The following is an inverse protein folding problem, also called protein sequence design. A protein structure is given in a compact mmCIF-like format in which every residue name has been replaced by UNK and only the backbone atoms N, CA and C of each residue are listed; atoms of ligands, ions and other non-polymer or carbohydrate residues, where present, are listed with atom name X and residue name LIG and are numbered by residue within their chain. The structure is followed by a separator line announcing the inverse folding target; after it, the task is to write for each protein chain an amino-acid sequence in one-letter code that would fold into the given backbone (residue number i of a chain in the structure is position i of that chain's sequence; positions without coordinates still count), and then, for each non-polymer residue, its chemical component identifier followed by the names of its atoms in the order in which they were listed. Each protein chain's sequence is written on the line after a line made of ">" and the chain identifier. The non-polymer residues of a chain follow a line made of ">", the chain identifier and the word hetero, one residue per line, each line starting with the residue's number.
data_IF_088380232605
#
_entry.id   IF_088380232605
#
_cell.length_a   1.000
_cell.length_b   1.000
_cell.length_c   1.000
_cell.angle_alpha   90.00
_cell.angle_beta   90.00
_cell.angle_gamma   90.00
#
_symmetry.space_group_name_H-M   'P 1'
#
loop_
_entity.id
_entity.type
_entity.pdbx_description
1 polymer ?
#
# COMPACT_ATOMS: atom_id res chain seq x y z
N UNK A 1 -9.11 -25.87 3.81
CA UNK A 1 -7.70 -24.96 3.82
C UNK A 1 -8.53 -23.77 5.29
N UNK A 2 -8.63 -23.75 6.02
CA UNK A 2 -9.33 -22.72 7.00
C UNK A 2 -7.97 -21.48 7.16
N UNK A 3 -8.47 -20.55 7.57
CA UNK A 3 -7.55 -19.09 7.03
C UNK A 3 -7.74 -18.41 9.16
N UNK A 4 -6.99 -18.63 9.99
CA UNK A 4 -6.87 -18.12 11.45
C UNK A 4 -6.03 -16.64 11.34
N UNK A 5 -7.54 -15.42 11.45
CA UNK A 5 -6.92 -14.28 10.33
C UNK A 5 -5.91 -13.72 12.15
N UNK A 6 -6.18 -14.27 13.52
CA UNK A 6 -5.93 -13.46 14.85
C UNK A 6 -6.03 -14.68 15.78
N UNK A 7 -4.87 -14.73 16.46
CA UNK A 7 -5.05 -15.54 17.69
C UNK A 7 -5.29 -14.79 19.24
N UNK A 8 -5.94 -15.21 19.87
CA UNK A 8 -6.56 -15.03 21.32
C UNK A 8 -5.26 -13.89 21.97
N UNK A 9 -5.75 -12.71 21.90
CA UNK A 9 -4.80 -11.63 22.46
C UNK A 9 -4.35 -11.65 23.85
N UNK A 10 -5.23 -12.37 25.04
CA UNK A 10 -5.32 -12.58 26.31
C UNK A 10 -4.43 -13.81 26.22
N UNK A 11 -4.31 -14.96 25.20
CA UNK A 11 -3.07 -16.15 25.66
C UNK A 11 -1.64 -15.88 25.14
N UNK A 12 -1.88 -14.57 23.96
CA UNK A 12 -0.55 -14.04 23.52
C UNK A 12 0.31 -13.64 24.73
N UNK A 13 -0.56 -12.65 25.75
CA UNK A 13 -0.09 -11.79 26.44
C UNK A 13 0.36 -12.47 27.94
N UNK A 14 -0.34 -13.91 27.93
CA UNK A 14 0.39 -14.90 29.01
C UNK A 14 1.30 -15.97 28.75
N UNK A 15 1.60 -16.28 27.42
CA UNK A 15 2.04 -17.66 27.38
C UNK A 15 3.02 -17.05 26.14
N UNK A 16 3.50 -15.63 25.76
CA UNK A 16 4.38 -15.59 25.03
C UNK A 16 4.05 -15.59 23.47
N UNK A 17 4.74 -15.54 22.56
CA UNK A 17 4.83 -16.05 21.23
C UNK A 17 5.97 -16.84 21.00
N UNK A 18 5.27 -18.08 20.13
CA UNK A 18 6.04 -18.76 19.55
C UNK A 18 5.45 -19.36 18.16
N UNK A 19 6.17 -19.85 17.47
CA UNK A 19 5.52 -20.73 16.36
C UNK A 19 4.09 -21.82 16.91
N UNK A 20 4.78 -22.74 17.88
CA UNK A 20 4.15 -23.67 17.74
C UNK A 20 2.63 -23.54 18.88
N UNK A 21 3.11 -22.73 19.75
CA UNK A 21 1.98 -21.66 20.34
C UNK A 21 0.89 -21.32 19.30
N UNK A 22 1.15 -20.55 18.55
CA UNK A 22 0.46 -20.17 17.55
C UNK A 22 -0.42 -20.86 16.79
N UNK A 23 0.51 -21.70 15.99
CA UNK A 23 -0.28 -23.41 15.57
C UNK A 23 -1.37 -24.09 16.18
N UNK A 24 -0.88 -24.36 17.38
CA UNK A 24 -2.09 -25.03 17.71
C UNK A 24 -3.42 -24.25 18.82
N UNK A 25 -2.69 -22.89 18.67
CA UNK A 25 -3.85 -21.74 18.79
C UNK A 25 -5.03 -21.79 17.66
N UNK A 26 -4.49 -22.02 16.20
CA UNK A 26 -4.93 -22.08 15.11
C UNK A 26 -5.90 -23.29 14.83
N UNK A 27 -5.26 -24.34 15.37
CA UNK A 27 -5.91 -25.48 15.50
C UNK A 27 -7.12 -25.74 16.31
N UNK A 28 -6.72 -24.96 16.83
CA UNK A 28 -8.16 -24.85 18.31
C UNK A 28 -9.21 -24.51 17.73
N UNK A 29 -9.08 -23.33 17.26
CA UNK A 29 -10.23 -21.90 16.62
C UNK A 29 -10.39 -22.50 15.78
N UNK A 30 -10.36 -23.78 14.70
CA UNK A 30 -10.52 -24.66 13.62
C UNK A 30 -11.73 -25.49 13.89
N UNK A 31 -10.88 -26.01 15.31
CA UNK A 31 -11.72 -27.35 15.66
C UNK A 31 -12.54 -26.64 16.36
N UNK A 32 -12.57 -25.53 17.18
CA UNK A 32 -13.71 -25.23 17.89
C UNK A 32 -15.11 -24.49 16.81
N UNK A 33 -14.71 -24.03 15.75
CA UNK A 33 -15.78 -23.53 14.73
C UNK A 33 -15.42 -22.25 15.10
N UNK A 34 -15.10 -21.67 15.95
CA UNK A 34 -14.61 -20.11 15.87
C UNK A 34 -13.56 -19.40 14.14
N UNK A 35 -13.00 -20.62 13.92
CA UNK A 35 -12.38 -19.82 12.79
C UNK A 35 -13.09 -20.39 11.35
N UNK A 36 -14.19 -19.94 10.74
CA UNK A 36 -14.85 -20.25 9.63
C UNK A 36 -14.72 -20.01 8.55
N UNK A 37 -13.39 -18.68 8.14
CA UNK A 37 -12.63 -18.37 6.81
C UNK A 37 -12.35 -19.32 6.12
N UNK A 38 -12.55 -19.87 5.10
CA UNK A 38 -11.72 -20.48 3.51
C UNK A 38 -10.20 -19.77 3.73
N UNK A 39 -9.42 -20.70 3.28
CA UNK A 39 -8.19 -19.71 2.85
C UNK A 39 -7.94 -18.86 1.68
N UNK A 40 -7.13 -18.10 0.94
CA UNK A 40 -6.82 -17.53 -0.26
C UNK A 40 -6.66 -18.43 -1.20
N UNK A 41 -7.37 -18.51 -2.45
CA UNK A 41 -6.84 -19.15 -3.20
C UNK A 41 -5.32 -18.66 -3.79
N UNK A 42 -4.33 -19.67 -4.12
CA UNK A 42 -2.95 -18.83 -4.52
C UNK A 42 -2.56 -19.88 -5.90
N UNK A 43 -3.60 -20.15 -6.44
CA UNK A 43 -3.27 -20.44 -7.54
C UNK A 43 -3.43 -20.03 -8.85
N UNK A 44 -4.54 -18.53 -8.90
CA UNK A 44 -4.54 -17.94 -9.92
C UNK A 44 -4.45 -16.36 -9.85
N UNK A 45 -4.60 -15.45 -10.88
CA UNK A 45 -4.01 -14.67 -11.16
C UNK A 45 -3.62 -13.76 -9.81
N UNK A 46 -4.46 -13.15 -8.79
CA UNK A 46 -4.33 -12.66 -7.74
C UNK A 46 -3.09 -13.40 -7.02
N UNK A 47 -2.95 -14.26 -6.83
CA UNK A 47 -1.91 -14.74 -6.04
C UNK A 47 -0.29 -14.29 -7.10
N UNK A 48 -0.57 -13.93 -8.26
CA UNK A 48 0.80 -13.76 -9.34
C UNK A 48 1.04 -12.34 -9.04
N UNK A 49 -0.29 -11.79 -9.19
CA UNK A 49 -0.52 -9.92 -8.84
C UNK A 49 0.32 -9.72 -6.87
N UNK A 50 -0.16 -10.50 -5.89
CA UNK A 50 0.78 -10.66 -4.72
C UNK A 50 1.96 -10.70 -4.41
N UNK A 51 2.61 -11.64 -5.98
CA UNK A 51 4.13 -11.79 -5.88
C UNK A 51 4.72 -10.49 -6.61
N UNK A 52 4.45 -10.05 -7.64
CA UNK A 52 4.89 -8.95 -8.02
C UNK A 52 4.90 -7.74 -7.77
N UNK A 53 3.75 -7.81 -6.43
CA UNK A 53 3.56 -6.25 -5.17
C UNK A 53 4.34 -6.89 -4.54
N UNK A 54 5.18 -7.88 -4.12
CA UNK A 54 6.03 -8.35 -3.02
C UNK A 54 7.46 -8.07 -3.75
N UNK A 55 7.67 -8.17 -4.59
CA UNK A 55 9.10 -7.54 -5.24
C UNK A 55 9.01 -6.08 -5.34
N UNK A 56 8.64 -5.06 -5.93
CA UNK A 56 8.15 -4.22 -6.15
C UNK A 56 8.02 -3.44 -4.89
N UNK A 57 7.42 -3.72 -3.76
CA UNK A 57 7.29 -2.45 -2.71
C UNK A 57 8.71 -2.48 -2.23
N UNK A 58 9.45 -3.58 -1.74
CA UNK A 58 10.93 -3.09 -1.17
C UNK A 58 11.95 -2.38 -2.23
N UNK A 59 11.69 -2.62 -3.53
CA UNK A 59 12.47 -1.74 -4.73
C UNK A 59 11.83 -0.66 -4.62
N UNK A 60 10.87 0.24 -4.47
CA UNK A 60 10.39 1.55 -4.48
C UNK A 60 10.89 2.19 -2.96
N UNK A 61 11.40 1.28 -1.66
CA UNK A 61 11.71 1.89 -0.70
C UNK A 61 13.05 1.85 -0.65
N UNK A 62 13.74 0.71 -1.48
CA UNK A 62 15.06 1.17 -1.90
C UNK A 62 15.27 2.38 -2.39
N UNK A 63 14.74 2.47 -3.37
CA UNK A 63 14.76 3.70 -4.40
C UNK A 63 15.10 4.61 -3.31
N UNK A 64 14.12 4.97 -2.77
CA UNK A 64 13.65 6.40 -1.75
C UNK A 64 14.78 6.75 -1.15
N UNK A 65 15.21 5.45 -0.31
CA UNK A 65 16.50 5.36 0.63
C UNK A 65 18.05 5.74 0.01
N UNK A 66 18.06 5.35 -1.50
CA UNK A 66 19.13 5.79 -2.25
C UNK A 66 18.83 7.31 -2.80
N UNK A 67 17.77 7.47 -3.24
CA UNK A 67 17.70 9.17 -3.07
C UNK A 67 17.84 9.78 -2.15
N UNK A 68 17.22 9.56 -1.03
CA UNK A 68 17.60 10.67 0.02
C UNK A 68 19.22 10.23 0.85
N UNK A 69 20.03 9.12 0.23
CA UNK A 69 21.40 9.29 0.62
C UNK A 69 22.11 10.33 -0.72
N UNK A 70 21.43 10.23 -1.78
CA UNK A 70 22.29 11.19 -2.72
C UNK A 70 21.41 12.66 -2.12
N UNK A 71 21.14 12.94 -1.57
CA UNK A 71 20.93 14.15 -1.04
C UNK A 71 21.79 14.45 0.30
N UNK A 72 21.58 13.26 0.89
CA UNK A 72 22.68 13.26 2.69
C UNK A 72 23.57 13.67 2.40
N UNK A 73 24.62 12.70 1.37
CA UNK A 73 25.83 12.64 0.69
C UNK A 73 26.57 14.63 0.12
N UNK A 74 25.34 15.03 -0.60
CA UNK A 74 25.63 16.48 -1.00
C UNK A 74 25.59 17.43 0.21
N UNK A 75 24.98 17.09 1.03
CA UNK A 75 24.61 18.22 2.00
C UNK A 75 25.99 18.54 2.82
N UNK A 76 26.84 17.45 2.94
CA UNK A 76 27.86 16.89 3.37
C UNK A 76 29.40 17.19 2.42
N UNK A 77 29.17 17.47 0.58
CA UNK A 77 30.12 17.35 -0.24
C UNK A 77 30.75 18.76 -0.16
N UNK A 78 31.83 18.50 -0.92
CA UNK A 78 32.50 19.77 -1.58
C UNK A 78 31.26 21.11 -2.06
N UNK A 79 31.80 22.21 -1.94
CA UNK A 79 30.86 22.98 -2.11
C UNK A 79 30.82 23.10 -3.96
N UNK A 80 31.91 22.76 -4.53
CA UNK A 80 32.04 23.06 -5.81
C UNK A 80 31.23 21.62 -6.35
N UNK A 81 31.58 20.55 -5.55
CA UNK A 81 30.89 19.57 -6.20
C UNK A 81 28.88 19.61 -5.68
N UNK A 82 29.11 20.06 -5.12
CA UNK A 82 27.23 20.02 -4.84
C UNK A 82 26.90 21.42 -5.48
N UNK A 83 27.34 22.46 -5.76
CA UNK A 83 27.14 23.46 -6.99
C UNK A 83 26.63 22.75 -8.27
N UNK A 84 27.68 22.64 -8.90
CA UNK A 84 27.92 21.45 -9.81
C UNK A 84 26.12 20.52 -10.37
N UNK A 85 26.10 19.52 -8.94
CA UNK A 85 25.43 18.92 -9.45
C UNK A 85 23.28 19.83 -8.72
N UNK A 86 23.46 20.63 -8.43
CA UNK A 86 22.48 21.57 -8.04
C UNK A 86 22.21 22.10 -9.06
N UNK A 87 22.86 22.89 -9.94
CA UNK A 87 22.84 23.67 -10.85
C UNK A 87 21.71 23.62 -11.71
N UNK A 88 20.86 23.58 -12.46
CA UNK A 88 19.84 22.90 -13.25
C UNK A 88 18.93 21.82 -12.56
N UNK A 89 18.72 21.52 -10.99
CA UNK A 89 16.96 21.05 -10.67
C UNK A 89 17.14 19.74 -10.08
N UNK A 90 15.67 19.25 -10.47
CA UNK A 90 15.42 18.83 -9.26
C UNK A 90 15.36 17.28 -9.74
N UNK A 91 15.21 16.30 -8.91
CA UNK A 91 15.45 14.91 -8.21
C UNK A 91 16.24 14.10 -9.81
N UNK A 92 15.39 13.75 -10.77
CA UNK A 92 15.94 13.06 -12.00
C UNK A 92 17.35 13.92 -12.38
N UNK A 93 17.54 14.61 -12.70
CA UNK A 93 18.75 16.10 -12.74
C UNK A 93 19.81 15.30 -12.13
N UNK A 94 19.52 15.85 -10.51
CA UNK A 94 20.99 15.17 -9.31
C UNK A 94 21.20 13.39 -9.97
N UNK A 95 20.14 12.57 -9.95
CA UNK A 95 20.70 11.52 -10.23
C UNK A 95 21.41 11.54 -11.09
N UNK A 96 21.29 11.85 -13.14
CA UNK A 96 21.83 11.74 -14.01
C UNK A 96 23.25 12.62 -13.63
N UNK A 97 23.11 13.63 -13.15
CA UNK A 97 24.57 14.50 -13.01
C UNK A 97 25.37 13.23 -11.91
N UNK A 98 25.12 12.88 -10.85
CA UNK A 98 25.80 11.59 -10.06
C UNK A 98 26.28 10.61 -10.90
N UNK A 99 25.65 10.27 -11.50
CA UNK A 99 25.39 9.22 -12.08
C UNK A 99 26.84 9.29 -13.24
N UNK A 100 27.08 10.93 -13.82
CA UNK A 100 28.04 11.15 -14.75
C UNK A 100 29.31 10.99 -14.17
N UNK A 101 29.75 11.62 -12.77
CA UNK A 101 30.75 12.06 -12.11
C UNK A 101 31.97 10.13 -12.31
N UNK A 102 32.76 11.08 -12.71
CA UNK A 102 34.01 10.07 -12.71
C UNK A 102 35.33 10.43 -11.43
N UNK A 103 34.93 9.73 -10.42
CA UNK A 103 36.02 9.48 -9.12
C UNK A 103 37.31 9.10 -9.80
N UNK A 104 38.33 9.64 -9.08
CA UNK A 104 39.59 8.81 -9.42
C UNK A 104 39.97 8.17 -8.23
N UNK A 105 40.11 6.70 -8.40
CA UNK A 105 40.19 5.87 -7.78
C UNK A 105 41.04 5.66 -7.22
N UNK A 106 42.52 6.25 -7.39
CA UNK A 106 43.63 6.53 -6.66
C UNK A 106 43.59 6.80 -5.72
N UNK A 107 43.11 8.36 -5.38
CA UNK A 107 42.60 9.36 -4.86
C UNK A 107 41.73 9.20 -4.05
N UNK A 108 41.00 7.81 -3.86
CA UNK A 108 39.67 7.82 -2.58
C UNK A 108 39.99 8.27 -1.35
N UNK A 109 41.08 8.56 -0.77
CA UNK A 109 41.11 9.22 0.90
C UNK A 109 40.57 10.40 0.42
N UNK A 110 40.80 11.34 -0.57
CA UNK A 110 40.04 12.92 -0.72
C UNK A 110 39.00 12.85 -0.81
N UNK A 111 38.20 13.85 0.46
CA UNK A 111 36.87 13.62 0.65
C UNK A 111 36.02 14.16 -1.07
N UNK A 112 36.54 14.88 -1.79
CA UNK A 112 35.93 15.06 -3.09
C UNK A 112 35.68 13.87 -4.19
N UNK A 113 36.65 12.82 -4.42
CA UNK A 113 36.60 12.02 -4.94
C UNK A 113 35.91 10.68 -4.49
N UNK A 114 36.04 10.60 -3.04
CA UNK A 114 35.11 9.58 -1.85
C UNK A 114 33.40 9.93 -2.72
N UNK A 115 33.14 11.32 -1.94
CA UNK A 115 31.93 11.88 -2.78
C UNK A 115 31.24 11.69 -4.28
N UNK A 116 32.43 11.21 -5.41
CA UNK A 116 32.35 11.02 -6.57
C UNK A 116 31.88 9.74 -6.59
N UNK A 117 32.57 9.07 -5.96
CA UNK A 117 32.43 7.69 -6.29
C UNK A 117 31.04 7.09 -5.02
N UNK A 118 30.84 7.44 -4.45
CA UNK A 118 29.39 7.56 -3.29
C UNK A 118 28.27 7.71 -4.32
N UNK A 119 28.52 9.50 -4.88
CA UNK A 119 27.05 9.83 -5.76
C UNK A 119 26.96 8.53 -6.72
N UNK A 120 27.98 8.71 -7.56
CA UNK A 120 28.23 7.38 -8.59
C UNK A 120 27.40 6.37 -8.37
N UNK A 121 27.41 5.69 -7.26
CA UNK A 121 27.24 3.84 -6.92
C UNK A 121 25.42 4.02 -6.54
N UNK A 122 25.34 5.36 -5.81
CA UNK A 122 24.04 5.63 -5.24
C UNK A 122 22.61 6.14 -6.50
N UNK A 123 23.35 6.36 -7.49
CA UNK A 123 22.57 7.46 -9.08
C UNK A 123 22.99 5.92 -9.31
N UNK A 124 23.93 4.67 -9.93
CA UNK A 124 23.51 3.60 -10.43
C UNK A 124 22.53 2.54 -9.82
N UNK A 125 22.33 2.43 -8.72
CA UNK A 125 21.31 2.04 -7.26
C UNK A 125 19.73 2.53 -8.04
N UNK A 126 19.74 4.16 -8.06
CA UNK A 126 18.43 4.22 -8.06
C UNK A 126 18.14 4.37 -9.68
N UNK A 127 18.91 3.96 -10.65
CA UNK A 127 18.52 3.73 -11.60
C UNK A 127 18.28 1.84 -12.06
N UNK A 128 18.97 1.10 -11.51
CA UNK A 128 19.10 -0.07 -11.66
C UNK A 128 17.81 -0.38 -10.95
N UNK A 129 17.05 0.39 -9.68
CA UNK A 129 15.77 0.11 -9.16
C UNK A 129 14.35 0.95 -10.08
N UNK A 130 14.42 1.81 -10.86
CA UNK A 130 13.71 2.85 -11.28
C UNK A 130 13.17 1.51 -12.57
N UNK A 131 14.41 0.86 -13.05
CA UNK A 131 14.20 -0.21 -14.31
C UNK A 131 13.25 -1.56 -13.81
N UNK A 132 13.32 -2.07 -12.22
CA UNK A 132 13.14 -2.87 -11.66
C UNK A 132 11.88 -2.42 -11.25
N UNK A 133 11.17 -1.59 -11.03
CA UNK A 133 10.46 -1.02 -10.83
C UNK A 133 9.17 -1.00 -11.90
N UNK A 134 10.16 0.06 -12.89
CA UNK A 134 8.82 0.34 -14.00
C UNK A 134 8.71 -1.50 -14.73
N UNK A 135 9.49 -2.17 -14.61
CA UNK A 135 9.57 -4.12 -15.35
C UNK A 135 8.36 -4.23 -14.71
N UNK A 136 8.10 -3.98 -13.45
CA UNK A 136 6.94 -5.08 -12.46
C UNK A 136 6.14 -4.17 -12.48
N UNK A 137 5.65 -2.59 -12.57
CA UNK A 137 4.47 -1.98 -13.26
C UNK A 137 4.08 -2.42 -14.53
N UNK A 138 4.61 -2.82 -15.71
CA UNK A 138 4.47 -3.35 -16.57
C UNK A 138 3.62 -4.31 -16.54
N UNK A 139 4.19 -5.46 -15.96
CA UNK A 139 3.37 -6.68 -15.94
C UNK A 139 2.04 -6.16 -14.82
N UNK A 140 2.24 -5.42 -13.66
CA UNK A 140 0.83 -5.10 -13.14
C UNK A 140 -0.46 -4.78 -13.30
N UNK A 141 0.42 -3.76 -14.94
CA UNK A 141 -0.78 -3.23 -15.45
C UNK A 141 -1.57 -3.75 -16.09
N UNK A 142 -0.82 -4.74 -17.29
CA UNK A 142 -1.55 -5.91 -17.97
C UNK A 142 -2.20 -6.57 -16.86
N UNK A 143 -1.88 -7.15 -15.64
CA UNK A 143 -2.56 -8.53 -15.21
C UNK A 143 -3.91 -7.87 -14.50
N UNK A 144 -3.34 -6.71 -14.19
CA UNK A 144 -5.06 -6.04 -13.58
C UNK A 144 -5.56 -5.39 -14.13
N UNK A 145 -5.43 -4.81 -15.50
CA UNK A 145 -6.38 -4.77 -16.66
C UNK A 145 -7.22 -5.94 -17.08
N UNK A 146 -6.63 -6.91 -17.30
CA UNK A 146 -6.55 -8.45 -17.77
C UNK A 146 -8.60 -8.63 -16.35
N UNK A 147 -7.85 -9.07 -15.33
CA UNK A 147 -8.22 -9.35 -14.22
C UNK A 147 -9.58 -9.00 -13.97
N UNK A 148 -9.43 -6.97 -13.68
CA UNK A 148 -10.12 -6.40 -12.89
C UNK A 148 -10.73 -4.71 -13.72
N UNK A 149 -10.93 -5.05 -14.76
CA UNK A 149 -11.32 -3.88 -15.59
C UNK A 149 -12.17 -2.75 -15.33
N UNK A 150 -13.32 -3.16 -14.36
CA UNK A 150 -14.74 -2.47 -14.03
C UNK A 150 -13.97 -1.73 -12.21
N UNK A 151 -12.99 -2.77 -11.65
CA UNK A 151 -12.24 -1.89 -10.88
C UNK A 151 -11.52 -0.42 -10.78
N UNK A 152 -10.67 -0.67 -12.18
CA UNK A 152 -10.22 0.26 -13.00
C UNK A 152 -11.05 1.55 -13.48
N UNK A 153 -12.18 1.24 -13.81
CA UNK A 153 -13.00 2.18 -14.31
C UNK A 153 -13.68 3.04 -12.86
N UNK A 154 -13.22 2.86 -12.17
CA UNK A 154 -13.70 3.39 -10.43
C UNK A 154 -12.88 4.68 -10.14
N UNK A 155 -13.43 5.56 -10.19
CA UNK A 155 -12.65 7.26 -9.71
C UNK A 155 -12.13 6.89 -8.91
N UNK A 156 -10.49 7.20 -9.38
CA UNK A 156 -9.18 7.39 -8.23
C UNK A 156 -8.47 5.79 -8.23
N UNK A 157 -9.25 4.71 -8.80
CA UNK A 157 -8.51 3.74 -9.07
C UNK A 157 -7.50 3.37 -9.90
N UNK A 158 -6.69 3.71 -9.91
CA UNK A 158 -5.32 3.08 -10.22
C UNK A 158 -4.83 1.32 -10.11
N UNK A 159 -4.11 0.98 -10.88
CA UNK A 159 -3.63 -0.60 -11.12
C UNK A 159 -2.84 -0.74 -9.53
N UNK A 160 -2.29 -0.02 -8.97
CA UNK A 160 -1.91 -0.44 -7.37
C UNK A 160 -2.70 -0.02 -6.25
N UNK A 161 -3.60 0.57 -6.50
CA UNK A 161 -4.91 0.25 -5.70
C UNK A 161 -5.48 -0.81 -5.74
N UNK A 162 -5.85 -0.88 -7.17
CA UNK A 162 -7.09 -2.54 -7.51
C UNK A 162 -6.17 -3.66 -7.16
N UNK A 163 -5.03 -3.70 -7.35
CA UNK A 163 -3.97 -4.44 -7.02
C UNK A 163 -3.96 -5.16 -5.84
N UNK A 164 -3.50 -3.85 -4.18
CA UNK A 164 -3.61 -3.96 -3.15
C UNK A 164 -5.28 -4.62 -2.92
N UNK A 165 -6.45 -3.97 -3.69
CA UNK A 165 -7.59 -4.62 -2.99
C UNK A 165 -7.90 -5.81 -3.53
N UNK A 166 -7.50 -6.41 -4.44
CA UNK A 166 -7.60 -7.87 -5.66
C UNK A 166 -6.66 -8.67 -4.33
N UNK A 167 -5.91 -8.19 -3.81
CA UNK A 167 -4.96 -9.20 -2.87
C UNK A 167 -5.62 -9.30 -1.45
N UNK A 168 -6.46 -8.01 -0.90
CA UNK A 168 -6.87 -8.06 0.38
C UNK A 168 -8.19 -9.45 -0.09
N UNK A 169 -9.09 -9.08 -0.74
CA UNK A 169 -9.79 -10.01 -1.37
C UNK A 169 -10.21 -11.12 -1.89
N UNK A 170 -8.72 -11.73 -2.60
CA UNK A 170 -8.55 -13.01 -2.90
C UNK A 170 -9.12 -13.41 -4.10
N UNK A 171 -8.66 -14.71 -5.28
CA UNK A 171 -9.26 -14.77 -6.05
C UNK A 171 -10.71 -15.55 -5.61
N UNK A 172 -10.94 -16.06 -4.88
CA UNK A 172 -12.24 -16.53 -4.70
C UNK A 172 -13.35 -15.95 -3.29
N UNK A 173 -13.93 -14.51 -4.29
CA UNK A 173 -14.48 -13.65 -4.07
C UNK A 173 -15.76 -14.05 -2.81
N UNK A 174 -16.27 -15.35 -2.78
CA UNK A 174 -17.71 -15.64 -2.67
C UNK A 174 -17.04 -16.27 -0.92
N UNK A 175 -15.99 -16.25 -0.08
CA UNK A 175 -15.32 -16.61 0.89
C UNK A 175 -15.62 -14.92 1.78
N UNK A 176 -16.43 -14.15 0.63
CA UNK A 176 -16.52 -12.97 1.31
C UNK A 176 -18.26 -12.62 0.80
N UNK A 177 -18.87 -12.78 2.37
CA UNK A 177 -20.43 -13.09 1.75
C UNK A 177 -21.08 -11.61 1.92
N UNK A 178 -20.59 -10.59 2.39
CA UNK A 178 -21.12 -9.05 1.90
C UNK A 178 -20.47 -7.93 1.62
N UNK A 179 -20.39 -6.69 1.33
CA UNK A 179 -19.47 -5.82 1.51
C UNK A 179 -18.93 -5.17 2.61
N UNK A 180 -19.84 -5.38 4.01
CA UNK A 180 -19.46 -5.43 5.30
C UNK A 180 -17.83 -6.13 5.24
N UNK A 181 -18.19 -7.44 5.30
CA UNK A 181 -17.19 -8.50 5.62
C UNK A 181 -15.89 -7.93 4.48
N UNK A 182 -16.15 -7.44 3.55
CA UNK A 182 -14.50 -6.36 2.78
C UNK A 182 -14.25 -5.36 3.29
N UNK A 183 -15.22 -4.56 4.07
CA UNK A 183 -14.87 -3.15 4.54
C UNK A 183 -14.17 -3.92 5.97
N UNK A 184 -14.60 -4.86 6.88
CA UNK A 184 -14.28 -5.36 7.77
C UNK A 184 -12.70 -5.52 7.69
N UNK A 185 -12.62 -6.48 6.66
CA UNK A 185 -11.07 -7.05 6.09
C UNK A 185 -10.22 -5.59 5.58
N UNK A 186 -10.72 -5.07 4.79
CA UNK A 186 -10.26 -3.34 4.83
C UNK A 186 -9.90 -2.49 5.72
N UNK A 187 -10.64 -2.51 7.31
CA UNK A 187 -10.61 -1.80 7.99
C UNK A 187 -11.37 -0.68 8.52
N UNK A 188 -11.96 -0.65 7.14
CA UNK A 188 -13.08 0.59 7.17
C UNK A 188 -14.24 0.29 7.55
N UNK A 189 -14.64 -0.95 8.09
CA UNK A 189 -16.27 -1.15 8.80
C UNK A 189 -16.61 -0.02 10.52
N UNK A 190 -17.06 0.29 10.23
CA UNK A 190 -17.26 1.58 11.60
C UNK A 190 -17.99 0.64 12.56
N UNK A 191 -16.69 1.04 13.59
CA UNK A 191 -16.92 0.14 14.84
C UNK A 191 -17.90 1.23 16.35
N UNK A 192 -19.25 0.96 16.19
CA UNK A 192 -19.96 1.50 17.71
C UNK A 192 -19.19 1.67 18.86
N UNK A 193 -19.03 2.80 19.33
CA UNK A 193 -18.41 2.81 20.39
C UNK A 193 -19.35 4.30 20.84
N UNK A 194 -20.48 3.60 21.81
CA UNK A 194 -21.29 4.41 22.13
C UNK A 194 -21.41 4.29 23.91
N UNK A 195 -21.31 5.18 24.88
CA UNK A 195 -21.35 5.08 26.23
C UNK A 195 -22.67 6.23 26.26
N UNK A 196 -23.59 5.91 26.75
CA UNK A 196 -25.20 6.63 26.79
C UNK A 196 -25.65 7.59 25.83
N UNK A 197 -25.58 8.60 25.85
CA UNK A 197 -26.26 9.43 24.96
C UNK A 197 -25.67 9.54 23.45
N UNK A 198 -24.03 9.51 23.34
CA UNK A 198 -23.24 9.59 22.19
C UNK A 198 -23.04 8.78 21.68
N UNK A 199 -23.52 8.93 19.95
CA UNK A 199 -23.14 7.66 19.26
C UNK A 199 -21.91 8.33 18.33
N UNK A 200 -20.81 7.60 18.73
CA UNK A 200 -19.53 7.86 18.05
C UNK A 200 -19.24 6.47 17.14
N UNK A 201 -18.46 6.46 16.39
CA UNK A 201 -17.53 5.64 15.86
C UNK A 201 -16.63 5.40 15.67
N UNK A 202 -15.80 4.50 16.17
CA UNK A 202 -14.03 4.47 16.50
C UNK A 202 -13.41 3.67 15.17
N UNK A 203 -12.30 3.94 14.94
CA UNK A 203 -11.96 3.40 14.38
C UNK A 203 -11.30 2.01 14.04
N UNK A 204 -11.28 0.92 13.21
CA UNK A 204 -11.40 -0.22 12.67
C UNK A 204 -9.66 -0.49 13.27
N UNK A 205 -9.30 -0.93 14.24
CA UNK A 205 -7.35 -1.04 14.23
C UNK A 205 -7.14 -2.71 13.73
N UNK A 206 -8.00 -3.78 13.39
CA UNK A 206 -7.70 -4.45 13.11
C UNK A 206 -7.84 -4.36 11.00
N UNK A 207 -7.75 -5.88 10.74
CA UNK A 207 -7.74 -5.57 8.78
C UNK A 207 -6.37 -5.59 8.21
N UNK A 208 -6.08 -5.55 7.01
CA UNK A 208 -5.38 -4.91 6.05
C UNK A 208 -4.73 -3.28 5.84
N UNK A 209 -4.04 -3.08 6.74
CA UNK A 209 -3.75 -1.82 6.72
C UNK A 209 -3.07 -1.17 5.50
N UNK A 210 -2.55 -2.12 4.18
CA UNK A 210 -2.54 -1.30 3.25
C UNK A 210 -3.61 -1.65 1.93
N UNK A 211 -4.58 -2.01 2.28
CA UNK A 211 -6.42 -2.12 1.68
C UNK A 211 -6.63 -0.59 2.20
N UNK A 212 -6.67 -0.34 3.64
CA UNK A 212 -6.93 0.72 4.64
C UNK A 212 -6.53 2.37 3.47
N UNK A 213 -4.92 2.20 3.53
CA UNK A 213 -4.10 2.92 2.76
C UNK A 213 -4.63 3.25 1.76
N UNK A 214 -4.81 2.49 0.93
CA UNK A 214 -5.37 2.30 -0.37
C UNK A 214 -7.03 2.92 -0.90
N UNK A 215 -8.09 2.83 0.07
CA UNK A 215 -9.34 3.40 0.27
C UNK A 215 -8.76 5.32 0.92
N UNK A 216 -7.76 4.74 1.61
CA UNK A 216 -7.98 6.46 2.05
C UNK A 216 -7.35 7.31 0.66
N UNK A 217 -6.44 7.21 -0.05
CA UNK A 217 -5.76 7.32 -1.07
C UNK A 217 -6.57 7.81 -2.80
N UNK A 218 -7.48 7.37 -2.10
CA UNK A 218 -8.77 6.78 -3.41
C UNK A 218 -9.55 7.78 -2.78
N UNK A 219 -10.33 8.08 -1.15
CA UNK A 219 -10.88 9.10 -0.83
C UNK A 219 -9.88 10.25 -1.11
N UNK A 220 -9.14 10.53 -0.79
CA UNK A 220 -8.48 11.51 -1.35
C UNK A 220 -8.05 11.97 -2.89
N UNK A 221 -8.34 11.09 -3.77
CA UNK A 221 -8.10 11.34 -4.93
C UNK A 221 -9.37 11.98 -5.55
N UNK A 222 -10.55 11.19 -5.14
CA UNK A 222 -12.03 11.78 -5.70
C UNK A 222 -12.40 13.13 -5.52
N UNK A 223 -11.91 13.14 -3.40
CA UNK A 223 -11.75 14.86 -3.34
C UNK A 223 -11.59 15.58 -4.14
N UNK A 224 -10.69 15.70 -5.20
CA UNK A 224 -9.77 16.54 -6.14
C UNK A 224 -10.79 16.12 -7.12
N UNK A 225 -10.85 14.84 -7.68
CA UNK A 225 -11.37 14.75 -9.24
C UNK A 225 -12.86 14.66 -9.14
N UNK A 226 -14.02 13.98 -8.05
CA UNK A 226 -15.00 13.82 -8.84
C UNK A 226 -15.92 15.02 -7.68
N UNK A 227 -16.84 15.51 -8.92
CA UNK A 227 -17.68 16.35 -8.70
C UNK A 227 -18.90 15.73 -7.20
N UNK A 228 -19.28 14.59 -7.21
CA UNK A 228 -20.25 13.76 -6.57
C UNK A 228 -19.61 13.85 -4.89
N UNK A 229 -18.99 13.42 -4.84
CA UNK A 229 -17.76 13.17 -3.71
C UNK A 229 -17.48 14.51 -3.13
N UNK A 230 -17.28 15.90 -4.06
CA UNK A 230 -16.93 16.93 -3.09
C UNK A 230 -18.14 17.59 -2.92
N UNK A 231 -19.69 17.40 -3.64
CA UNK A 231 -20.75 17.94 -3.14
C UNK A 231 -21.04 17.14 -1.40
N UNK A 232 -20.44 15.67 -1.79
CA UNK A 232 -20.96 15.04 -0.39
C UNK A 232 -19.99 15.73 0.54
N UNK A 233 -18.92 15.99 0.59
CA UNK A 233 -17.85 16.53 1.38
C UNK A 233 -18.33 17.92 1.89
N UNK A 234 -18.93 18.71 1.63
CA UNK A 234 -19.40 19.83 1.61
C UNK A 234 -21.27 19.67 2.11
N UNK A 235 -21.85 18.76 1.79
CA UNK A 235 -22.99 18.75 2.61
C UNK A 235 -22.85 18.16 3.93
N UNK A 236 -22.00 17.26 4.49
CA UNK A 236 -21.69 16.86 5.28
C UNK A 236 -20.42 17.71 6.94
N UNK A 237 -20.19 18.78 5.85
CA UNK A 237 -19.46 19.64 6.35
C UNK A 237 -20.36 20.65 6.99
N UNK A 238 -21.14 20.94 6.21
CA UNK A 238 -22.72 21.85 7.10
C UNK A 238 -23.41 20.91 7.79
N UNK A 239 -23.81 19.73 8.00
CA UNK A 239 -24.26 19.04 8.87
C UNK A 239 -23.12 18.98 10.32
N UNK A 240 -22.67 19.57 10.28
CA UNK A 240 -20.77 19.82 11.31
C UNK A 240 -19.76 18.34 11.57
N UNK A 241 -20.07 17.97 10.84
CA UNK A 241 -18.61 16.68 10.47
C UNK A 241 -17.33 17.04 10.38
N UNK A 242 -16.33 16.90 10.95
CA UNK A 242 -15.00 16.89 10.69
C UNK A 242 -14.51 16.06 9.76
N UNK A 243 -13.37 17.26 8.47
CA UNK A 243 -12.86 16.57 7.72
C UNK A 243 -12.61 14.93 7.36
N UNK A 244 -12.29 14.52 8.41
CA UNK A 244 -11.51 13.05 9.08
C UNK A 244 -13.01 12.42 8.94
N UNK A 245 -13.88 12.61 9.53
CA UNK A 245 -15.31 12.02 9.77
C UNK A 245 -15.79 11.72 8.32
N UNK A 246 -15.66 12.71 7.73
CA UNK A 246 -16.30 12.76 6.20
C UNK A 246 -15.30 11.21 5.55
N UNK A 247 -14.09 11.65 5.38
CA UNK A 247 -13.11 10.76 4.72
C UNK A 247 -13.62 9.27 5.46
N UNK A 248 -13.93 8.95 6.84
CA UNK A 248 -14.11 7.66 7.34
C UNK A 248 -15.02 7.40 6.81
N UNK A 249 -16.36 8.12 6.37
CA UNK A 249 -17.27 7.79 5.65
C UNK A 249 -17.41 7.53 4.08
N UNK A 250 -16.67 8.12 2.89
CA UNK A 250 -16.41 7.52 2.33
C UNK A 250 -15.09 6.57 1.89
N UNK A 251 -14.79 6.35 2.56
CA UNK A 251 -13.76 4.87 2.64
C UNK A 251 -14.94 4.03 2.73
N UNK A 252 -15.99 3.91 3.32
CA UNK A 252 -16.57 2.87 3.64
C UNK A 252 -17.85 3.08 2.38
N UNK A 253 -17.67 3.88 1.64
CA UNK A 253 -19.00 3.81 0.31
C UNK A 253 -17.68 3.40 -0.75
N UNK A 254 -16.55 3.98 -0.24
CA UNK A 254 -16.06 3.33 -1.53
C UNK A 254 -15.57 1.48 -1.48
N UNK A 255 -15.24 1.24 -0.15
CA UNK A 255 -15.18 0.09 -0.13
C UNK A 255 -16.41 -0.83 -0.51
N UNK A 256 -17.51 -0.39 -0.37
CA UNK A 256 -18.87 -0.69 -0.92
C UNK A 256 -19.11 -0.99 -2.78
N UNK A 257 -18.31 0.29 -3.33
CA UNK A 257 -18.51 0.01 -4.72
C UNK A 257 -17.25 -0.69 -4.88
N UNK A 258 -16.41 -0.62 -4.80
CA UNK A 258 -14.85 -1.59 -5.03
C UNK A 258 -15.26 -3.35 -4.93
N UNK A 259 -16.07 -3.60 -3.69
CA UNK A 259 -16.90 -5.07 -3.45
C UNK A 259 -17.53 -4.87 -4.44
N UNK A 260 -18.89 -4.19 -5.02
CA UNK A 260 -19.46 -4.81 -6.05
C UNK A 260 -18.47 -4.26 -7.37
N UNK A 261 -17.85 -3.71 -7.50
CA UNK A 261 -16.85 -3.92 -8.72
C UNK A 261 -15.92 -5.35 -8.90
N UNK A 262 -15.29 -5.61 -7.97
CA UNK A 262 -15.19 -6.82 -8.15
C UNK A 262 -16.07 -8.20 -7.85
N UNK A 263 -17.24 -8.30 -7.40
CA UNK A 263 -18.28 -9.65 -8.15
C UNK A 263 -18.38 -9.22 -9.66
N UNK A 264 -18.27 -8.06 -9.85
CA UNK A 264 -18.29 -8.32 -11.71
C UNK A 264 -17.06 -8.87 -12.23
N UNK A 265 -16.02 -8.27 -12.03
CA UNK A 265 -14.90 -8.66 -12.12
C UNK A 265 -14.25 -10.26 -12.09
N UNK A 266 -14.81 -10.68 -10.93
CA UNK A 266 -14.38 -12.09 -10.44
C UNK A 266 -15.25 -13.45 -10.45
N UNK A 267 -16.43 -13.04 -10.22
CA UNK A 267 -17.40 -14.00 -10.28
C UNK A 267 -18.56 -13.49 -11.73
N UNK A 268 -18.26 -12.97 -12.85
CA UNK A 268 -19.12 -12.68 -13.91
C UNK A 268 -18.51 -12.84 -15.24
N UNK A 269 -17.26 -13.13 -14.85
CA UNK A 269 -16.31 -13.31 -16.11
C UNK A 269 -15.74 -15.20 -16.43
#
# INVERSE_FOLDING_TARGET
>A
MFEVNTTHRATRARRGKDDAIDAEMAARKVLSGEARAWAKDTTGDIESIRLLKLSREPAVKARTVALLQIRDVLLTAPAQLREWIESAGGTRHRVNRAGALRPDLERLGEPMQAAKFTLRQLSRRVKFLDEEIAGVNAQLNHLVARCAPHLLECCGIGTQHAAQLLITAGQNLERLNNDGAFARLCGVAPVPVSSGKTNRMRLHRGGDRQANRALHLIAIARLRLDPRTQIYMERRRAEGLSKMDVVRCLKRFIAREVYNALKLDLLQN
#
